data_IF_780661029839
#
_entry.id   IF_780661029839
#
_cell.length_a   1.000
_cell.length_b   1.000
_cell.length_c   1.000
_cell.angle_alpha   90.00
_cell.angle_beta   90.00
_cell.angle_gamma   90.00
#
_symmetry.space_group_name_H-M   'P 1'
#
loop_
_entity.id
_entity.type
_entity.pdbx_description
1 polymer ?
#
# COMPACT_ATOMS: atom_id res chain seq x y z
N UNK A 1 3.31 -4.53 6.95
CA UNK A 1 4.74 -4.96 6.89
C UNK A 1 4.94 -4.41 5.63
N UNK A 2 6.18 -3.68 5.64
CA UNK A 2 7.37 -3.46 4.27
C UNK A 2 8.37 -3.88 4.56
N UNK A 3 8.83 -4.35 3.06
CA UNK A 3 9.95 -5.04 2.51
C UNK A 3 10.45 -4.05 1.25
N UNK A 4 11.68 -2.94 1.73
CA UNK A 4 12.23 -2.17 0.91
C UNK A 4 13.87 -2.57 -0.01
N UNK A 5 13.97 -2.36 -1.22
CA UNK A 5 15.08 -3.09 -1.24
C UNK A 5 15.41 -1.49 -2.49
N UNK A 6 16.67 -0.84 -2.38
CA UNK A 6 16.56 0.15 -3.41
C UNK A 6 17.80 0.92 -2.99
N UNK A 7 18.26 1.89 -4.17
CA UNK A 7 19.57 2.52 -3.67
C UNK A 7 19.42 3.66 -3.28
N UNK A 8 18.53 4.11 -2.43
CA UNK A 8 18.50 5.00 -1.84
C UNK A 8 17.48 4.93 -0.60
N UNK A 9 17.92 3.11 -0.33
CA UNK A 9 17.49 2.76 0.93
C UNK A 9 18.29 1.97 1.55
N UNK A 10 18.63 2.12 3.27
CA UNK A 10 19.23 1.59 4.30
C UNK A 10 20.34 2.62 4.58
N UNK A 11 21.71 2.29 5.56
CA UNK A 11 22.18 2.80 6.32
C UNK A 11 23.47 3.83 5.13
N UNK A 12 23.41 3.31 4.11
CA UNK A 12 24.69 4.62 3.26
C UNK A 12 23.93 4.07 1.81
N UNK A 13 23.55 5.50 1.22
CA UNK A 13 23.03 5.86 -0.09
C UNK A 13 24.30 4.84 -1.25
N UNK A 14 23.62 3.99 -1.97
CA UNK A 14 24.73 2.93 -2.76
C UNK A 14 25.67 4.14 -3.88
N UNK A 15 26.58 4.79 -3.57
CA UNK A 15 27.58 4.39 -4.52
C UNK A 15 28.29 3.48 -5.36
N UNK A 16 27.99 3.27 -6.51
CA UNK A 16 28.09 1.90 -7.45
C UNK A 16 26.92 0.85 -7.06
N UNK A 17 25.88 1.08 -7.39
CA UNK A 17 24.72 -0.16 -8.10
C UNK A 17 24.29 -0.72 -7.09
N UNK A 18 25.06 -0.91 -5.47
CA UNK A 18 24.33 -1.86 -4.50
C UNK A 18 23.44 -1.26 -3.97
N UNK A 19 22.20 -2.23 -3.95
CA UNK A 19 21.03 -2.05 -3.25
C UNK A 19 20.84 -1.92 -2.22
N UNK A 20 20.59 -1.40 -0.88
CA UNK A 20 20.38 -1.36 0.81
C UNK A 20 18.91 -1.75 0.88
N UNK A 21 18.62 -2.42 1.81
CA UNK A 21 17.28 -3.11 2.39
C UNK A 21 16.79 -2.32 3.11
N UNK A 22 15.51 -1.85 3.62
CA UNK A 22 14.96 -1.72 4.73
C UNK A 22 13.83 -2.52 5.12
N UNK A 23 13.61 -2.94 6.41
CA UNK A 23 12.62 -3.64 6.71
C UNK A 23 11.47 -2.50 7.87
N UNK A 24 10.36 -2.32 7.79
CA UNK A 24 9.50 -1.49 8.13
C UNK A 24 7.76 -2.37 8.92
N UNK A 25 7.97 -2.63 9.97
CA UNK A 25 6.55 -2.51 10.73
C UNK A 25 6.20 -1.26 11.13
N UNK A 26 4.93 -1.60 11.00
CA UNK A 26 3.81 -0.80 11.70
C UNK A 26 2.46 -1.50 12.81
N UNK A 27 2.93 -1.09 13.85
CA UNK A 27 1.73 -1.84 14.65
C UNK A 27 0.82 -0.99 15.33
N UNK A 28 -0.33 -0.94 14.81
CA UNK A 28 -1.42 -0.52 16.03
C UNK A 28 -1.69 -1.24 17.13
N UNK A 29 -1.73 -0.29 18.01
CA UNK A 29 -2.43 -1.34 19.68
C UNK A 29 -3.71 -0.96 19.32
N UNK A 30 -3.90 -1.90 20.64
CA UNK A 30 -5.36 -1.69 20.99
C UNK A 30 -5.99 -0.45 21.31
N UNK A 31 -5.53 0.49 21.81
CA UNK A 31 -5.46 1.84 22.49
C UNK A 31 -4.98 2.86 21.40
N UNK A 32 -5.13 2.31 20.50
CA UNK A 32 -5.41 3.39 19.30
C UNK A 32 -3.38 3.99 18.96
N UNK A 33 -2.54 3.66 19.70
CA UNK A 33 -0.97 4.04 19.92
C UNK A 33 -0.23 3.40 18.46
N UNK A 34 0.05 4.02 17.89
CA UNK A 34 0.64 3.33 16.44
C UNK A 34 2.99 3.34 16.94
N UNK A 35 3.17 2.41 16.89
CA UNK A 35 4.55 1.94 17.19
C UNK A 35 5.32 1.51 15.64
N UNK A 36 6.50 1.73 15.47
CA UNK A 36 7.00 2.00 14.28
C UNK A 36 8.50 0.72 14.84
N UNK A 37 8.71 0.05 14.09
CA UNK A 37 9.84 -0.82 14.26
C UNK A 37 10.73 -1.03 12.52
N UNK A 38 11.67 -0.77 12.92
CA UNK A 38 12.93 -0.52 11.43
C UNK A 38 14.26 -0.78 11.83
N UNK A 39 14.62 -2.00 10.43
CA UNK A 39 15.57 -2.58 10.87
C UNK A 39 16.44 -2.06 9.34
N UNK A 40 17.45 -1.78 8.99
CA UNK A 40 18.28 -1.12 7.80
C UNK A 40 19.45 -2.43 7.98
N UNK A 41 19.50 -2.72 6.37
CA UNK A 41 20.28 -3.84 6.27
C UNK A 41 21.02 -3.26 4.90
N UNK A 42 23.08 -3.42 4.70
CA UNK A 42 23.74 -3.20 3.98
C UNK A 42 23.61 -4.04 2.76
N UNK A 43 24.03 -3.35 1.65
CA UNK A 43 23.91 -4.04 0.24
C UNK A 43 24.29 -5.63 0.15
N UNK A 44 25.03 -5.96 1.12
CA UNK A 44 25.69 -7.42 1.33
C UNK A 44 24.94 -8.65 1.99
N UNK A 45 23.75 -7.73 2.95
CA UNK A 45 23.10 -8.20 3.85
C UNK A 45 21.24 -8.51 2.95
N UNK A 46 21.46 -7.84 1.70
CA UNK A 46 20.37 -8.19 1.03
C UNK A 46 20.48 -8.88 -0.13
N UNK A 47 19.48 -9.96 -0.36
CA UNK A 47 18.91 -10.57 -1.74
C UNK A 47 17.35 -10.77 -1.88
N UNK A 48 17.43 -10.47 -2.98
CA UNK A 48 16.08 -10.87 -3.59
C UNK A 48 15.89 -11.80 -5.29
N UNK A 49 14.77 -12.42 -5.43
CA UNK A 49 15.03 -12.97 -6.07
C UNK A 49 13.89 -12.17 -7.54
N UNK A 50 14.66 -12.21 -8.93
CA UNK A 50 13.67 -11.43 -9.95
C UNK A 50 12.73 -12.09 -10.33
N UNK A 51 12.57 -13.60 -10.50
CA UNK A 51 11.53 -14.38 -11.00
C UNK A 51 9.83 -15.46 -10.03
N UNK A 52 10.38 -14.83 -8.74
CA UNK A 52 9.89 -15.25 -7.68
C UNK A 52 9.67 -14.09 -6.20
N UNK A 53 8.56 -14.02 -5.53
CA UNK A 53 8.59 -13.34 -4.23
C UNK A 53 10.05 -14.10 -3.52
N UNK A 54 10.95 -14.21 -3.25
CA UNK A 54 12.19 -14.20 -2.15
C UNK A 54 12.74 -13.12 -2.30
N UNK A 55 12.77 -12.31 -1.02
CA UNK A 55 13.34 -11.67 -0.70
C UNK A 55 13.96 -11.49 0.81
N UNK A 56 15.45 -11.72 1.23
CA UNK A 56 15.90 -11.44 2.24
C UNK A 56 16.37 -10.21 2.51
N UNK A 57 16.04 -9.10 3.63
CA UNK A 57 16.81 -8.16 4.10
C UNK A 57 17.26 -8.19 6.03
N UNK A 58 18.81 -8.42 6.04
CA UNK A 58 19.41 -8.81 6.94
C UNK A 58 18.69 -10.34 7.72
N UNK A 59 17.83 -10.03 8.39
CA UNK A 59 17.60 -11.54 9.04
C UNK A 59 15.83 -11.49 8.95
N UNK A 60 15.21 -10.30 8.16
CA UNK A 60 13.58 -10.83 8.02
C UNK A 60 13.60 -11.51 6.61
N UNK A 61 12.66 -12.11 6.35
CA UNK A 61 12.51 -12.83 4.87
C UNK A 61 11.31 -12.94 4.44
N UNK A 62 10.72 -13.04 2.85
CA UNK A 62 9.39 -13.19 3.08
C UNK A 62 9.40 -14.37 1.10
N UNK A 63 8.86 -15.04 1.23
CA UNK A 63 9.11 -16.29 0.54
C UNK A 63 7.49 -17.04 -0.18
N UNK A 64 7.47 -16.92 -1.34
CA UNK A 64 6.47 -17.44 -1.72
C UNK A 64 7.04 -19.32 -2.13
N UNK A 65 5.88 -19.68 -1.61
CA UNK A 65 5.63 -21.62 -2.08
C UNK A 65 4.58 -21.96 -2.12
N UNK A 66 3.94 -22.65 -2.88
CA UNK A 66 3.03 -22.78 -3.51
C UNK A 66 1.78 -22.15 -3.25
N UNK A 67 1.69 -21.20 -3.66
CA UNK A 67 0.93 -19.18 -4.10
C UNK A 67 1.20 -19.01 -2.38
N UNK A 68 1.66 -19.55 -1.37
CA UNK A 68 1.78 -19.12 0.35
C UNK A 68 2.98 -18.13 0.35
N UNK A 69 2.57 -17.18 0.99
CA UNK A 69 3.80 -16.05 1.53
C UNK A 69 4.03 -16.33 2.58
N UNK A 70 5.31 -16.80 3.15
CA UNK A 70 5.69 -17.44 4.33
C UNK A 70 6.77 -15.92 4.76
N UNK A 71 6.47 -15.32 5.63
CA UNK A 71 7.24 -14.39 6.66
C UNK A 71 7.61 -14.24 7.99
N UNK A 72 8.82 -14.03 7.52
CA UNK A 72 9.76 -14.36 9.73
C UNK A 72 10.03 -12.77 9.11
N UNK A 73 9.93 -12.10 9.78
CA UNK A 73 10.03 -10.74 10.46
C UNK A 73 10.98 -10.12 11.23
N UNK A 74 11.87 -9.32 11.30
CA UNK A 74 12.60 -8.91 12.59
C UNK A 74 12.94 -7.34 12.54
N UNK A 75 12.30 -6.98 13.16
CA UNK A 75 12.41 -5.37 13.31
C UNK A 75 12.36 -4.48 14.29
N UNK A 76 13.85 -3.59 14.45
CA UNK A 76 13.99 -3.06 16.10
C UNK A 76 13.58 -1.49 16.10
N UNK A 77 12.84 -0.76 17.16
CA UNK A 77 12.73 0.31 17.47
C UNK A 77 12.81 0.68 18.57
N UNK A 78 12.64 2.49 18.84
CA UNK A 78 13.14 2.51 20.22
C UNK A 78 12.32 1.78 20.91
N UNK A 79 10.92 1.48 20.70
CA UNK A 79 10.33 0.94 22.26
C UNK A 79 10.96 -0.56 22.15
N UNK A 80 11.57 -1.37 21.55
CA UNK A 80 11.71 -2.75 21.33
C UNK A 80 11.90 -3.23 20.39
N UNK A 81 11.43 -4.61 19.93
CA UNK A 81 11.64 -5.33 18.91
C UNK A 81 10.13 -5.78 18.75
N UNK A 82 9.96 -5.77 16.79
CA UNK A 82 8.69 -6.59 16.44
C UNK A 82 9.23 -7.91 15.68
N UNK A 83 9.08 -9.13 16.33
CA UNK A 83 8.98 -10.44 15.46
C UNK A 83 7.58 -10.78 14.79
N UNK A 84 7.33 -11.23 13.60
CA UNK A 84 6.77 -11.56 13.23
C UNK A 84 6.59 -12.93 12.25
N UNK A 85 6.21 -13.98 12.07
CA UNK A 85 6.36 -15.36 11.70
C UNK A 85 4.74 -15.89 10.86
N UNK A 86 4.58 -15.54 10.29
CA UNK A 86 3.54 -15.23 9.50
C UNK A 86 3.16 -16.34 7.93
N UNK A 87 2.36 -16.65 7.68
CA UNK A 87 2.00 -17.67 6.70
C UNK A 87 0.70 -16.32 5.99
N UNK A 88 1.11 -15.78 4.84
CA UNK A 88 -0.12 -15.32 3.98
C UNK A 88 -0.77 -16.19 2.80
N UNK A 89 -2.22 -16.08 2.94
CA UNK A 89 -2.72 -16.90 1.91
C UNK A 89 -3.48 -16.45 1.05
N UNK A 90 -3.23 -15.95 -0.26
CA UNK A 90 -4.02 -15.02 -1.36
C UNK A 90 -5.71 -15.98 -1.41
N UNK A 91 -6.09 -15.30 -1.73
CA UNK A 91 -8.01 -15.78 -1.79
C UNK A 91 -7.80 -15.79 -3.44
N UNK A 92 -8.54 -17.34 -3.73
CA UNK A 92 -8.52 -17.34 -5.47
C UNK A 92 -9.28 -15.96 -5.85
N UNK A 93 -9.00 -15.93 -7.48
CA UNK A 93 -9.27 -14.82 -8.23
C UNK A 93 -9.55 -13.40 -8.13
N UNK A 94 -8.66 -13.29 -6.40
CA UNK A 94 -8.73 -11.75 -5.50
C UNK A 94 -7.78 -11.22 -5.72
N UNK A 95 -6.94 -11.31 -6.82
CA UNK A 95 -5.46 -10.05 -7.09
C UNK A 95 -6.25 -9.15 -8.51
N UNK A 96 -4.74 -8.18 -8.48
CA UNK A 96 -4.72 -7.54 -9.62
C UNK A 96 -3.29 -7.73 -10.48
N UNK A 97 -3.60 -8.09 -11.84
CA UNK A 97 -2.28 -8.87 -12.67
C UNK A 97 -1.49 -7.33 -12.79
N UNK A 98 -0.12 -7.80 -12.79
CA UNK A 98 1.23 -6.65 -13.00
C UNK A 98 0.77 -5.47 -13.82
N UNK A 99 1.34 -4.35 -13.69
CA UNK A 99 1.50 -3.24 -14.69
C UNK A 99 2.55 -2.34 -14.51
N UNK A 100 2.62 -1.85 -15.83
CA UNK A 100 3.81 -1.12 -15.68
C UNK A 100 3.41 0.11 -16.61
N UNK A 101 4.02 1.45 -15.70
CA UNK A 101 3.71 2.87 -16.64
C UNK A 101 5.06 3.44 -16.49
N UNK A 102 5.20 3.52 -18.04
CA UNK A 102 6.58 4.01 -18.55
C UNK A 102 6.68 4.88 -19.37
N UNK A 103 7.84 5.99 -18.73
CA UNK A 103 7.96 7.26 -19.28
C UNK A 103 9.62 7.33 -19.40
N UNK A 104 10.04 8.45 -19.82
CA UNK A 104 11.50 8.78 -20.21
C UNK A 104 12.08 8.30 -18.62
N UNK A 105 11.83 9.28 -18.02
CA UNK A 105 13.09 8.87 -16.69
C UNK A 105 12.07 8.32 -15.52
N UNK A 106 10.68 7.58 -15.55
CA UNK A 106 10.26 7.65 -14.64
C UNK A 106 9.53 5.90 -15.05
N UNK A 107 9.84 5.22 -14.37
CA UNK A 107 8.82 3.29 -14.23
C UNK A 107 8.52 3.56 -12.81
N UNK A 108 6.82 3.04 -13.06
CA UNK A 108 5.91 2.77 -11.73
C UNK A 108 5.53 1.39 -12.34
N UNK A 109 6.45 0.14 -11.54
CA UNK A 109 5.36 -1.16 -11.78
C UNK A 109 4.73 -1.79 -10.53
N UNK A 110 3.69 -2.22 -10.53
CA UNK A 110 3.01 -2.96 -9.28
C UNK A 110 2.23 -4.09 -9.97
N UNK A 111 1.93 -5.32 -9.09
CA UNK A 111 1.46 -6.41 -8.97
C UNK A 111 0.61 -6.33 -7.73
N UNK A 112 -0.76 -6.85 -7.54
CA UNK A 112 -1.54 -7.02 -6.15
C UNK A 112 -1.95 -8.45 -6.21
N UNK A 113 -0.60 -9.69 -5.50
CA UNK A 113 -1.17 -10.89 -5.73
C UNK A 113 -2.29 -11.01 -4.73
N UNK A 114 -2.49 -10.63 -3.28
CA UNK A 114 -3.47 -10.83 -2.89
C UNK A 114 -4.35 -9.48 -2.16
N UNK A 115 -5.05 -8.83 -3.34
CA UNK A 115 -5.85 -7.95 -3.07
C UNK A 115 -7.16 -8.60 -2.08
N UNK A 116 -7.11 -9.76 -1.75
CA UNK A 116 -7.68 -10.12 -0.55
C UNK A 116 -6.90 -11.60 -0.23
N UNK A 117 -6.11 -11.51 0.72
CA UNK A 117 -5.59 -12.48 1.45
C UNK A 117 -6.09 -12.86 2.88
N UNK A 118 -5.88 -14.10 3.17
CA UNK A 118 -5.81 -14.15 5.06
C UNK A 118 -4.20 -14.73 5.69
N UNK A 119 -3.91 -13.72 6.77
CA UNK A 119 -3.09 -14.40 7.61
C UNK A 119 -3.41 -15.27 8.90
N UNK A 120 -2.22 -16.03 8.89
CA UNK A 120 -2.08 -16.79 10.12
C UNK A 120 -0.50 -16.68 10.69
N UNK A 121 -0.37 -16.86 12.28
CA UNK A 121 1.08 -16.89 12.75
C UNK A 121 0.70 -16.26 14.22
N UNK A 122 2.49 -16.02 14.13
CA UNK A 122 2.27 -15.26 15.58
C UNK A 122 3.21 -14.46 15.25
N UNK A 123 3.10 -13.26 16.24
CA UNK A 123 3.23 -11.96 16.34
C UNK A 123 3.85 -11.92 17.97
N UNK A 124 5.19 -11.37 17.51
CA UNK A 124 5.58 -10.85 19.02
C UNK A 124 5.31 -8.96 19.08
N UNK A 125 5.13 -8.25 19.65
CA UNK A 125 6.08 -6.68 19.63
C UNK A 125 6.03 -6.69 21.42
N UNK A 126 7.30 -6.31 21.37
CA UNK A 126 8.31 -6.31 22.36
C UNK A 126 8.06 -7.62 23.13
N UNK A 127 7.82 -7.28 24.33
CA UNK A 127 7.61 -9.01 25.25
C UNK A 127 6.62 -9.51 24.79
N UNK A 128 4.96 -8.99 24.47
CA UNK A 128 4.15 -9.45 24.28
C UNK A 128 3.80 -10.88 22.53
N UNK A 129 3.25 -11.29 22.99
CA UNK A 129 3.45 -12.37 21.97
C UNK A 129 1.66 -12.58 21.78
N UNK A 130 1.35 -13.23 20.58
CA UNK A 130 -0.29 -13.67 20.43
C UNK A 130 -0.48 -14.38 18.41
N UNK A 131 -0.81 -15.12 18.72
CA UNK A 131 -1.64 -15.71 17.57
C UNK A 131 -2.50 -15.17 16.77
N UNK A 132 -2.24 -15.26 15.59
CA UNK A 132 -3.10 -14.76 14.50
C UNK A 132 -4.07 -15.69 13.71
N UNK A 133 -5.10 -15.90 13.32
CA UNK A 133 -5.86 -17.56 12.73
C UNK A 133 -6.87 -16.50 11.52
N UNK A 134 -6.07 -16.75 10.38
CA UNK A 134 -7.30 -16.38 9.40
C UNK A 134 -7.95 -14.85 9.30
N UNK A 135 -6.69 -14.07 9.28
CA UNK A 135 -7.30 -12.68 9.63
C UNK A 135 -7.14 -12.14 8.04
N UNK A 136 -7.97 -10.90 7.79
CA UNK A 136 -8.00 -10.26 6.94
C UNK A 136 -6.72 -9.58 6.15
N UNK A 137 -5.88 -10.03 4.90
CA UNK A 137 -4.71 -9.63 4.97
C UNK A 137 -4.80 -8.94 3.72
N UNK A 138 -3.42 -8.41 3.18
CA UNK A 138 -3.56 -7.25 2.25
C UNK A 138 -1.92 -7.63 1.39
N UNK A 139 -1.86 -8.04 0.01
CA UNK A 139 -0.40 -7.95 -0.43
C UNK A 139 -0.33 -7.21 -1.64
N UNK A 140 0.62 -6.62 -1.94
CA UNK A 140 1.06 -5.96 -3.07
C UNK A 140 3.00 -5.69 -2.82
N UNK A 141 3.36 -5.66 -4.48
CA UNK A 141 4.63 -5.67 -4.64
C UNK A 141 4.55 -4.49 -5.74
N UNK A 142 5.26 -3.79 -5.66
CA UNK A 142 5.81 -2.26 -6.52
C UNK A 142 7.35 -2.30 -6.93
N UNK A 143 7.19 -1.94 -8.14
CA UNK A 143 8.99 -1.56 -8.28
C UNK A 143 8.91 -0.23 -9.28
N UNK A 144 10.21 0.34 -9.20
CA UNK A 144 10.53 1.49 -10.07
C UNK A 144 11.44 2.14 -9.80
N UNK A 145 11.19 3.54 -10.39
CA UNK A 145 12.20 5.04 -9.99
C UNK A 145 10.97 5.87 -10.09
N UNK A 146 10.87 6.58 -8.75
CA UNK A 146 10.18 7.32 -8.38
C UNK A 146 10.74 8.73 -7.67
N UNK A 147 11.40 9.23 -8.78
CA UNK A 147 11.63 10.80 -8.28
C UNK A 147 10.43 12.02 -8.25
N UNK A 148 10.34 12.45 -7.41
CA UNK A 148 9.73 13.44 -7.40
C UNK A 148 7.51 13.15 -7.58
N UNK A 149 7.79 11.88 -7.59
CA UNK A 149 6.65 11.29 -8.06
C UNK A 149 5.55 11.16 -6.75
N UNK A 150 4.09 11.37 -6.59
CA UNK A 150 3.51 10.97 -5.85
C UNK A 150 2.16 10.21 -6.37
N UNK A 151 1.68 9.40 -5.09
CA UNK A 151 0.50 8.58 -6.06
C UNK A 151 -0.54 8.43 -4.97
N UNK A 152 -1.77 8.22 -5.51
CA UNK A 152 -3.08 7.48 -4.98
C UNK A 152 -3.22 5.96 -5.08
N UNK A 153 -3.62 5.35 -3.73
CA UNK A 153 -3.34 4.12 -3.65
C UNK A 153 -4.53 3.97 -2.51
N UNK A 154 -5.80 2.52 -2.89
CA UNK A 154 -6.32 1.79 -2.23
C UNK A 154 -6.68 0.80 -2.51
N UNK A 155 -6.63 -0.19 -1.43
CA UNK A 155 -7.21 -2.01 -1.47
C UNK A 155 -8.08 -1.42 -0.26
N UNK A 156 -9.35 -2.40 -0.85
CA UNK A 156 -10.40 -2.56 0.56
C UNK A 156 -10.93 -3.76 0.06
N UNK A 157 -11.60 -4.46 1.41
CA UNK A 157 -12.41 -5.84 1.08
C UNK A 157 -13.61 -5.80 1.09
N UNK A 158 -14.70 -6.15 0.96
CA UNK A 158 -15.96 -5.76 1.05
C UNK A 158 -16.91 -7.08 1.13
N UNK A 159 -18.50 -7.22 1.00
CA UNK A 159 -18.81 -9.19 1.03
C UNK A 159 -18.77 -9.39 0.48
N UNK A 160 -18.88 -9.24 -0.89
CA UNK A 160 -18.73 -9.61 -2.33
C UNK A 160 -17.64 -9.11 -3.21
N UNK A 161 -17.17 -8.11 -3.14
CA UNK A 161 -16.39 -7.34 -3.86
C UNK A 161 -14.71 -6.81 -2.98
N UNK A 162 -13.81 -7.29 -3.74
CA UNK A 162 -12.30 -6.50 -3.13
C UNK A 162 -12.72 -5.38 -4.67
N UNK A 163 -11.60 -4.10 -3.77
CA UNK A 163 -11.36 -3.40 -4.52
C UNK A 163 -10.19 -2.29 -4.62
N UNK A 164 -9.78 -2.00 -5.95
CA UNK A 164 -8.77 -1.26 -5.81
C UNK A 164 -8.17 -0.42 -6.58
N UNK A 165 -7.84 0.79 -6.12
CA UNK A 165 -7.95 2.07 -6.75
C UNK A 165 -6.58 2.33 -6.83
N UNK A 166 -5.76 2.87 -7.71
CA UNK A 166 -4.25 3.78 -8.25
C UNK A 166 -4.19 4.81 -9.23
N UNK A 167 -3.21 5.63 -9.11
CA UNK A 167 -2.82 6.05 -9.84
C UNK A 167 -1.45 7.01 -9.49
N UNK A 168 -0.52 7.57 -10.59
CA UNK A 168 0.81 8.19 -10.27
C UNK A 168 0.46 9.84 -10.88
N UNK A 169 0.77 10.73 -9.80
CA UNK A 169 1.14 11.67 -10.86
C UNK A 169 2.70 11.86 -10.73
N UNK A 170 2.79 12.33 -11.20
CA UNK A 170 4.12 12.56 -12.47
C UNK A 170 4.76 13.87 -11.37
N UNK A 171 6.22 14.22 -11.22
CA UNK A 171 6.82 15.82 -10.90
C UNK A 171 5.70 16.45 -10.84
N UNK A 172 5.88 17.44 -10.20
CA UNK A 172 5.54 18.89 -10.02
C UNK A 172 5.61 19.59 -11.56
N UNK A 173 6.93 19.47 -11.80
CA UNK A 173 7.74 20.02 -12.71
C UNK A 173 6.58 19.80 -14.01
N UNK A 174 6.13 18.66 -14.37
CA UNK A 174 5.16 17.67 -15.16
C UNK A 174 4.09 18.06 -15.27
N UNK A 175 3.43 18.90 -14.25
CA UNK A 175 1.93 19.21 -13.94
C UNK A 175 1.69 20.18 -14.87
N UNK A 176 2.75 20.63 -15.61
CA UNK A 176 2.31 21.61 -16.81
C UNK A 176 2.01 20.56 -18.27
N UNK A 177 1.33 21.94 -19.14
CA UNK A 177 1.12 20.91 -20.73
C UNK A 177 1.76 19.82 -20.56
N UNK A 178 1.79 18.45 -21.18
CA UNK A 178 2.42 17.40 -20.91
C UNK A 178 2.93 16.24 -19.82
N UNK A 179 2.51 16.70 -18.50
CA UNK A 179 2.39 15.68 -17.55
C UNK A 179 1.72 14.19 -17.68
N UNK A 180 2.77 13.68 -17.51
CA UNK A 180 1.69 11.86 -17.65
C UNK A 180 1.06 11.76 -16.53
N UNK A 181 -0.29 12.12 -16.98
CA UNK A 181 -1.19 11.80 -16.87
C UNK A 181 -1.72 10.45 -16.46
N UNK A 182 -1.03 9.59 -15.37
CA UNK A 182 -1.25 8.07 -15.51
C UNK A 182 -3.36 8.08 -15.25
N UNK A 183 -3.80 7.01 -15.95
CA UNK A 183 -5.32 7.32 -15.78
C UNK A 183 -5.37 6.53 -14.21
N UNK A 184 -5.54 7.53 -13.28
CA UNK A 184 -6.52 6.88 -12.20
C UNK A 184 -7.73 5.59 -12.52
N UNK A 185 -7.67 4.75 -11.63
CA UNK A 185 -8.31 3.32 -11.83
C UNK A 185 -9.18 3.25 -10.54
N UNK A 186 -10.31 2.65 -10.87
CA UNK A 186 -10.99 1.94 -9.76
C UNK A 186 -11.62 0.66 -10.46
N UNK A 187 -10.50 -0.88 -9.67
CA UNK A 187 -10.95 -1.64 -10.12
C UNK A 187 -12.34 -2.69 -9.61
N UNK A 188 -12.81 -3.32 -9.64
CA UNK A 188 -13.67 -4.36 -8.99
C UNK A 188 -13.23 -5.39 -9.22
N UNK A 189 -13.01 -6.81 -8.14
CA UNK A 189 -12.91 -7.80 -8.12
C UNK A 189 -13.62 -8.41 -7.20
N UNK A 190 -14.29 -9.33 -8.26
CA UNK A 190 -15.25 -10.46 -7.22
C UNK A 190 -14.60 -11.96 -7.39
N UNK A 191 -14.90 -13.03 -6.86
CA UNK A 191 -14.72 -14.39 -6.66
C UNK A 191 -14.88 -15.25 -8.03
N UNK A 192 -14.79 -14.54 -8.81
CA UNK A 192 -14.65 -14.89 -10.40
C UNK A 192 -13.29 -14.37 -11.46
N UNK A 193 -12.84 -12.99 -10.55
CA UNK A 193 -12.09 -12.19 -10.94
C UNK A 193 -12.27 -10.57 -11.26
N UNK A 194 -11.44 -9.79 -11.66
CA UNK A 194 -11.80 -8.63 -12.39
C UNK A 194 -13.08 -8.49 -13.07
N UNK A 195 -14.19 -7.82 -12.42
CA UNK A 195 -15.48 -7.78 -12.76
C UNK A 195 -15.28 -6.41 -13.79
N UNK A 196 -14.91 -5.36 -13.48
CA UNK A 196 -14.20 -4.19 -14.07
C UNK A 196 -13.28 -3.63 -13.57
N UNK A 197 -13.17 -2.19 -14.52
CA UNK A 197 -11.99 -1.23 -14.06
C UNK A 197 -12.68 -0.36 -14.83
N UNK A 198 -12.97 0.85 -13.97
CA UNK A 198 -13.61 1.89 -13.88
C UNK A 198 -12.30 3.26 -14.10
N UNK A 199 -12.39 4.36 -15.18
CA UNK A 199 -11.74 5.63 -14.66
C UNK A 199 -12.25 6.36 -13.98
N UNK A 200 -11.71 7.24 -13.00
CA UNK A 200 -11.39 8.57 -12.40
C UNK A 200 -10.87 9.74 -12.50
N UNK A 201 -11.16 10.82 -12.26
CA UNK A 201 -10.30 11.97 -12.73
C UNK A 201 -9.65 12.67 -11.51
N UNK A 202 -10.42 12.32 -10.38
CA UNK A 202 -10.06 12.85 -8.53
C UNK A 202 -10.50 12.27 -7.58
N UNK A 203 -10.17 12.52 -6.52
CA UNK A 203 -10.44 11.77 -5.47
C UNK A 203 -10.84 13.14 -4.22
N UNK A 204 -11.82 12.95 -4.16
CA UNK A 204 -12.43 14.28 -3.62
C UNK A 204 -12.19 14.52 -1.79
N UNK A 205 -11.07 14.98 -1.20
CA UNK A 205 -11.26 14.88 0.28
C UNK A 205 -11.84 15.65 1.28
N UNK A 206 -12.60 15.14 2.12
CA UNK A 206 -13.50 16.03 3.27
C UNK A 206 -13.03 15.98 4.44
N UNK A 207 -13.20 17.31 5.52
CA UNK A 207 -12.98 17.13 6.74
C UNK A 207 -11.63 17.10 6.99
N UNK A 208 -11.31 17.29 8.17
CA UNK A 208 -9.87 16.99 8.83
C UNK A 208 -9.67 16.34 10.14
N UNK A 209 -8.96 15.91 10.47
CA UNK A 209 -8.60 14.89 11.77
C UNK A 209 -7.23 14.61 11.87
N UNK A 210 -6.55 14.91 13.00
CA UNK A 210 -5.11 14.97 13.75
C UNK A 210 -4.20 12.95 13.13
N UNK A 211 -3.66 13.11 13.01
CA UNK A 211 -3.00 11.74 11.97
C UNK A 211 -1.95 11.88 13.27
N UNK A 212 -1.58 10.12 13.33
CA UNK A 212 -0.30 9.92 13.79
C UNK A 212 0.56 10.49 13.48
N UNK A 213 2.05 9.50 14.00
CA UNK A 213 3.12 10.04 12.98
C UNK A 213 3.45 11.35 12.94
N UNK A 214 3.91 12.13 11.99
CA UNK A 214 4.70 13.58 11.84
C UNK A 214 3.78 14.34 13.05
N UNK A 215 4.28 14.72 13.31
CA UNK A 215 3.86 16.15 13.98
C UNK A 215 3.33 16.97 13.52
N UNK A 216 1.86 17.44 14.11
CA UNK A 216 1.17 18.03 13.26
C UNK A 216 0.17 17.96 12.24
N UNK A 217 0.51 16.45 11.99
CA UNK A 217 -0.32 16.16 10.75
C UNK A 217 -1.70 16.39 10.28
N UNK A 218 -2.33 16.11 9.36
CA UNK A 218 -3.72 16.21 9.72
C UNK A 218 -4.12 15.96 8.61
N UNK A 219 -4.67 14.47 8.62
CA UNK A 219 -5.89 13.53 7.67
C UNK A 219 -7.14 14.01 7.61
N UNK A 220 -7.61 14.13 6.48
CA UNK A 220 -8.46 13.41 6.05
C UNK A 220 -9.56 12.81 6.73
N UNK A 221 -10.56 13.08 7.15
CA UNK A 221 -12.31 12.32 7.68
C UNK A 221 -12.69 11.77 6.95
N UNK A 222 -12.70 12.04 5.59
CA UNK A 222 -13.19 11.20 4.59
C UNK A 222 -13.16 11.70 3.10
N UNK A 223 -13.25 10.46 2.06
CA UNK A 223 -13.17 11.10 0.79
C UNK A 223 -14.03 10.22 -0.27
N UNK A 224 -14.04 10.49 -1.45
CA UNK A 224 -15.32 10.18 -2.67
C UNK A 224 -14.33 10.10 -3.62
N UNK A 225 -14.70 9.26 -4.24
CA UNK A 225 -14.27 9.24 -5.72
C UNK A 225 -15.49 8.23 -6.79
N UNK A 226 -15.47 8.87 -7.78
CA UNK A 226 -16.18 8.54 -8.92
C UNK A 226 -15.61 8.04 -10.11
N UNK A 227 -15.99 6.36 -10.32
CA UNK A 227 -15.14 5.95 -11.59
C UNK A 227 -16.77 5.85 -12.64
N UNK A 228 -15.75 5.61 -13.68
CA UNK A 228 -16.90 5.39 -14.86
C UNK A 228 -16.25 4.82 -15.79
N UNK A 229 -16.91 4.10 -17.34
CA UNK A 229 -16.60 3.37 -18.25
C UNK A 229 -17.85 3.09 -18.87
N UNK A 230 -18.06 3.81 -20.35
CA UNK A 230 -19.10 3.55 -20.82
C UNK A 230 -20.20 4.06 -20.05
N UNK A 231 -21.14 3.36 -19.89
CA UNK A 231 -22.59 2.98 -19.09
C UNK A 231 -22.01 3.33 -17.88
N UNK A 232 -21.33 2.58 -17.35
CA UNK A 232 -21.61 2.01 -15.71
C UNK A 232 -20.26 2.68 -15.33
N UNK A 233 -20.98 3.18 -14.09
CA UNK A 233 -20.45 4.05 -13.12
C UNK A 233 -20.93 4.03 -11.78
N UNK A 234 -19.72 4.02 -10.74
CA UNK A 234 -19.03 3.52 -9.56
C UNK A 234 -19.06 4.71 -8.70
N UNK A 235 -19.89 4.56 -7.69
CA UNK A 235 -19.33 5.85 -6.12
C UNK A 235 -18.67 5.11 -5.48
N UNK A 236 -17.69 5.40 -4.81
CA UNK A 236 -16.79 5.33 -3.27
C UNK A 236 -17.08 5.94 -2.49
N UNK A 237 -17.03 6.02 -1.84
CA UNK A 237 -17.20 6.96 -0.03
C UNK A 237 -16.13 6.05 1.20
N UNK A 238 -15.11 6.72 1.45
CA UNK A 238 -14.73 6.16 2.74
C UNK A 238 -14.48 7.06 3.96
N UNK A 239 -14.64 6.51 4.95
CA UNK A 239 -14.79 7.49 6.34
C UNK A 239 -13.18 6.71 7.10
N UNK A 240 -12.80 7.55 7.40
CA UNK A 240 -11.01 7.25 7.74
C UNK A 240 -11.31 7.11 9.28
N UNK A 241 -11.12 5.95 9.72
CA UNK A 241 -10.65 5.56 11.07
C UNK A 241 -9.68 5.88 11.63
N UNK A 242 -8.43 5.57 11.10
CA UNK A 242 -7.04 6.11 11.31
C UNK A 242 -6.34 6.74 10.16
N UNK A 243 -5.29 6.92 11.21
CA UNK A 243 -4.43 7.50 9.94
C UNK A 243 -2.88 7.71 10.62
N UNK A 244 -1.85 7.47 9.50
CA UNK A 244 -0.54 7.34 10.26
C UNK A 244 0.69 8.47 8.71
N UNK A 245 0.90 9.29 9.40
CA UNK A 245 1.69 10.34 8.56
C UNK A 245 3.38 10.10 8.48
N UNK A 246 3.88 9.88 7.39
CA UNK A 246 5.45 9.77 7.33
C UNK A 246 5.34 11.26 6.80
N UNK A 247 6.31 12.09 7.54
CA UNK A 247 7.15 13.04 6.62
C UNK A 247 8.24 13.04 5.58
N UNK A 248 7.56 13.20 4.66
CA UNK A 248 8.79 12.68 2.97
C UNK A 248 9.17 13.75 2.18
N UNK A 249 8.99 15.16 3.48
CA UNK A 249 10.04 15.92 3.34
C UNK A 249 11.47 16.28 2.82
N UNK A 250 11.47 17.15 1.40
CA UNK A 250 13.09 17.11 1.23
C UNK A 250 13.33 18.94 1.50
N UNK A 251 14.67 19.39 0.87
CA UNK A 251 14.91 20.88 1.27
C UNK A 251 13.97 21.36 0.20
N UNK A 252 13.63 21.00 -0.74
CA UNK A 252 13.08 21.90 -2.40
C UNK A 252 11.60 21.80 -1.82
N UNK A 253 10.75 20.43 -1.29
CA UNK A 253 9.15 20.32 -0.95
C UNK A 253 9.14 19.76 0.37
N UNK A 254 7.61 20.24 0.72
CA UNK A 254 6.88 19.77 2.35
C UNK A 254 6.02 18.48 2.07
N UNK A 255 5.98 17.41 2.20
CA UNK A 255 5.34 16.65 1.98
C UNK A 255 4.83 15.74 2.94
N UNK A 256 3.84 15.47 3.57
CA UNK A 256 3.33 13.98 3.87
C UNK A 256 2.70 13.22 3.08
N UNK A 257 3.10 11.82 3.85
CA UNK A 257 2.45 10.36 3.04
C UNK A 257 1.52 10.14 4.52
N UNK A 258 0.45 10.07 3.99
CA UNK A 258 -0.76 9.54 4.58
C UNK A 258 -0.87 7.78 4.23
N UNK A 259 -1.29 6.57 5.02
CA UNK A 259 -1.08 5.57 5.25
C UNK A 259 -2.68 5.34 6.35
N UNK A 260 -3.75 5.53 5.37
CA UNK A 260 -5.01 5.21 6.34
C UNK A 260 -5.37 3.74 6.57
N UNK A 261 -6.36 3.32 7.36
CA UNK A 261 -7.47 2.55 7.44
C UNK A 261 -8.74 3.26 7.37
N UNK A 262 -9.72 2.41 6.74
CA UNK A 262 -11.06 3.61 6.61
C UNK A 262 -11.91 1.78 6.63
N UNK A 263 -14.05 2.65 6.49
CA UNK A 263 -14.50 1.85 5.91
C UNK A 263 -15.11 2.65 5.06
N UNK A 264 -15.82 1.73 3.86
CA UNK A 264 -15.79 2.08 2.66
C UNK A 264 -16.95 2.03 2.60
N UNK A 265 -18.10 2.60 1.69
CA UNK A 265 -19.17 2.12 0.87
C UNK A 265 -18.95 2.12 -0.62
N UNK A 266 -19.81 1.53 -1.28
CA UNK A 266 -19.77 1.47 -2.66
C UNK A 266 -21.02 1.37 -3.12
N UNK A 267 -21.36 2.23 -4.31
CA UNK A 267 -22.63 1.90 -4.90
C UNK A 267 -22.84 2.29 -6.45
N UNK A 268 -23.31 1.57 -7.52
CA UNK A 268 -23.47 2.25 -8.91
C UNK A 268 -23.63 1.27 -9.57
N UNK A 269 -23.88 1.15 -10.69
CA UNK A 269 -24.36 0.12 -12.10
C UNK A 269 -23.34 -0.43 -12.88
N UNK A 270 -22.72 -1.36 -12.99
CA UNK A 270 -22.38 -2.28 -13.71
C UNK A 270 -22.99 -3.30 -15.05
N UNK A 271 -22.85 -3.24 -16.35
CA UNK A 271 -23.63 -3.96 -17.30
C UNK A 271 -24.93 -3.89 -17.16
N UNK A 272 -25.86 -2.71 -16.42
CA UNK A 272 -27.05 -2.50 -16.68
C UNK A 272 -27.42 -3.28 -15.02
N UNK A 273 -26.71 -3.87 -13.97
CA UNK A 273 -27.32 -4.21 -12.70
C UNK A 273 -26.93 -3.03 -11.88
N UNK A 274 -27.54 -3.06 -10.60
CA UNK A 274 -26.81 -2.56 -9.62
C UNK A 274 -25.97 -2.92 -8.59
N UNK A 275 -24.70 -2.37 -8.31
CA UNK A 275 -24.24 -2.84 -7.31
C UNK A 275 -23.70 -1.96 -6.44
N UNK A 276 -23.85 -2.87 -4.80
CA UNK A 276 -23.38 -1.51 -4.16
C UNK A 276 -22.44 -3.25 -3.04
N UNK A 277 -21.66 -2.39 -2.77
CA UNK A 277 -21.08 -3.28 -1.17
C UNK A 277 -20.12 -2.21 -0.34
N UNK A 278 -19.80 -3.01 0.98
CA UNK A 278 -19.05 -2.55 2.00
C UNK A 278 -18.30 -3.00 3.08
N UNK A 279 -17.57 -2.31 3.21
CA UNK A 279 -16.01 -3.26 4.07
C UNK A 279 -15.22 -1.93 4.59
N UNK A 280 -13.55 -2.82 4.50
CA UNK A 280 -12.89 -2.02 5.54
C UNK A 280 -11.50 -2.22 3.98
N UNK A 281 -10.71 -1.06 4.56
CA UNK A 281 -9.81 -0.46 3.66
C UNK A 281 -8.54 -0.24 3.81
N UNK A 282 -7.47 -0.30 3.52
CA UNK A 282 -6.14 0.58 3.56
C UNK A 282 -6.00 1.32 1.75
N UNK A 283 -5.37 3.08 2.55
CA UNK A 283 -5.37 3.72 1.74
C UNK A 283 -4.27 4.63 1.66
N UNK A 284 -3.54 5.69 0.50
CA UNK A 284 -2.46 6.29 0.71
C UNK A 284 -2.88 7.08 0.04
N UNK A 285 -2.16 8.20 0.46
CA UNK A 285 -2.70 9.68 -0.53
C UNK A 285 -1.22 11.09 -0.31
N UNK A 286 -1.02 11.47 -0.42
CA UNK A 286 0.26 12.70 -0.18
C UNK A 286 -0.55 14.05 0.14
N UNK A 287 -0.25 14.44 0.45
CA UNK A 287 -0.31 16.35 0.86
C UNK A 287 1.03 16.89 1.31
N UNK A 288 0.42 18.17 0.97
CA UNK A 288 1.48 19.20 1.04
C UNK A 288 1.31 19.85 2.35
N UNK A 289 2.16 19.95 3.21
CA UNK A 289 2.40 20.19 4.30
C UNK A 289 2.05 21.93 4.77
#
# INVERSE_FOLDING_TARGET
ITFLVGGGVGPSPAASGRWGGRMLVTHRRPDGVYERFTSDAPAGAVRFDTARADVTIGRSTVRQRNGVYALDVHAAGNAGEARLELEVQPLRHRYFPPVELRDDDFLSGYVVPGLAASASGRLCVRARCGRVTDVAAYHDHNWGVWRDVTWEWGAARGQELSLLYGGVYGPERARGEGAVNSPFFLSLVDSLGVRQVLRFDRIAYEGEAPAAGASGAIAPRRFTLAGTRGRDSVALAVEVEHAVATDMSAASFRRLFFQMRGRFTLRGRIGGAEVSDSGQGFFETYRTR
#
